data_IF_304706778983
#
_entry.id   IF_304706778983
#
_cell.length_a   1.000
_cell.length_b   1.000
_cell.length_c   1.000
_cell.angle_alpha   90.00
_cell.angle_beta   90.00
_cell.angle_gamma   90.00
#
_symmetry.space_group_name_H-M   'P 1'
#
loop_
_entity.id
_entity.type
_entity.pdbx_description
1 polymer ?
#
# COMPACT_ATOMS: atom_id res chain seq x y z
N UNK A 1 30.21 -58.18 -57.60
CA UNK A 1 29.17 -57.55 -56.54
C UNK A 1 29.13 -56.83 -55.26
N UNK A 2 30.62 -57.27 -54.62
CA UNK A 2 30.31 -56.51 -53.21
C UNK A 2 31.02 -55.03 -53.11
N UNK A 3 31.70 -54.86 -54.10
CA UNK A 3 32.25 -53.49 -54.20
C UNK A 3 31.29 -52.06 -53.76
N UNK A 4 29.82 -52.57 -54.77
CA UNK A 4 28.89 -51.34 -54.95
C UNK A 4 28.24 -51.01 -54.05
N UNK A 5 27.88 -52.12 -53.00
CA UNK A 5 27.35 -51.62 -51.62
C UNK A 5 27.73 -50.71 -51.12
N UNK A 6 29.34 -51.04 -50.75
CA UNK A 6 30.22 -50.03 -49.33
C UNK A 6 29.98 -48.55 -50.15
N UNK A 7 29.73 -48.46 -51.59
CA UNK A 7 30.38 -46.93 -52.54
C UNK A 7 28.95 -46.38 -51.78
N UNK A 8 27.87 -46.67 -51.88
CA UNK A 8 26.68 -46.92 -51.64
C UNK A 8 26.52 -46.42 -50.01
N UNK A 9 26.80 -46.98 -49.11
CA UNK A 9 26.74 -46.51 -47.86
C UNK A 9 27.01 -45.98 -47.53
N UNK A 10 28.52 -45.69 -47.93
CA UNK A 10 29.39 -44.28 -47.65
C UNK A 10 28.86 -43.07 -47.61
N UNK A 11 28.45 -42.72 -49.20
CA UNK A 11 27.71 -41.80 -49.50
C UNK A 11 26.49 -41.30 -48.38
N UNK A 12 25.77 -42.25 -48.39
CA UNK A 12 24.38 -41.77 -47.70
C UNK A 12 24.69 -41.86 -46.19
N UNK A 13 25.45 -41.92 -45.45
CA UNK A 13 26.79 -41.62 -44.38
C UNK A 13 27.36 -40.40 -44.08
N UNK A 14 27.82 -40.06 -45.35
CA UNK A 14 27.86 -38.48 -45.74
C UNK A 14 27.05 -37.35 -45.75
N UNK A 15 26.00 -38.18 -46.54
CA UNK A 15 24.99 -37.19 -46.84
C UNK A 15 24.35 -37.20 -45.29
N UNK A 16 23.99 -37.76 -44.92
CA UNK A 16 23.23 -37.94 -43.41
C UNK A 16 24.31 -36.93 -42.32
N UNK A 17 25.18 -36.85 -42.39
CA UNK A 17 26.77 -35.98 -42.07
C UNK A 17 26.14 -34.69 -41.97
N UNK A 18 26.21 -34.30 -42.77
CA UNK A 18 25.90 -33.08 -43.60
C UNK A 18 25.15 -32.23 -43.53
N UNK A 19 23.35 -33.10 -43.55
CA UNK A 19 22.50 -32.74 -42.84
C UNK A 19 22.40 -32.75 -41.70
N UNK A 20 22.51 -33.37 -40.73
CA UNK A 20 23.10 -32.73 -39.00
C UNK A 20 23.82 -31.93 -39.12
N UNK A 21 25.36 -31.40 -39.54
CA UNK A 21 26.03 -30.26 -39.76
C UNK A 21 24.83 -29.02 -40.41
N UNK A 22 24.40 -29.10 -41.03
CA UNK A 22 23.42 -27.98 -41.52
C UNK A 22 22.58 -27.72 -40.71
N UNK A 23 21.57 -28.59 -39.92
CA UNK A 23 20.66 -28.63 -39.04
C UNK A 23 21.23 -28.17 -37.86
N UNK A 24 22.20 -28.33 -37.28
CA UNK A 24 22.79 -27.86 -36.20
C UNK A 24 23.60 -25.91 -36.46
N UNK A 25 23.97 -25.97 -37.71
CA UNK A 25 24.12 -24.47 -38.07
C UNK A 25 23.19 -23.58 -38.29
N UNK A 26 21.64 -23.67 -38.46
CA UNK A 26 20.64 -23.24 -38.54
C UNK A 26 19.98 -23.42 -37.18
N UNK A 27 20.30 -23.94 -35.49
CA UNK A 27 19.79 -23.89 -34.37
C UNK A 27 20.61 -22.09 -33.74
N UNK A 28 20.87 -21.54 -34.38
CA UNK A 28 20.74 -19.90 -33.44
C UNK A 28 20.13 -20.31 -32.65
N UNK A 29 20.65 -20.54 -31.78
CA UNK A 29 20.15 -20.62 -30.15
C UNK A 29 20.03 -18.92 -29.86
N UNK A 30 18.49 -18.76 -30.26
CA UNK A 30 18.06 -17.42 -29.33
C UNK A 30 18.41 -18.00 -28.01
N UNK A 31 18.87 -17.32 -27.55
CA UNK A 31 19.59 -17.55 -25.86
C UNK A 31 18.47 -16.34 -25.60
N UNK A 32 17.35 -16.40 -25.27
CA UNK A 32 16.66 -15.03 -24.58
C UNK A 32 17.03 -14.24 -24.04
N UNK A 33 17.20 -12.97 -24.77
CA UNK A 33 17.85 -11.42 -23.90
C UNK A 33 17.47 -11.57 -22.48
N UNK A 34 17.87 -12.65 -21.81
CA UNK A 34 17.62 -12.47 -20.12
C UNK A 34 17.74 -11.00 -20.00
N UNK A 35 16.37 -10.23 -19.81
CA UNK A 35 16.18 -9.04 -19.39
C UNK A 35 16.50 -8.62 -18.53
N UNK A 36 17.70 -7.87 -18.89
CA UNK A 36 18.49 -6.79 -17.55
C UNK A 36 17.16 -6.54 -16.77
N UNK A 37 17.52 -7.07 -14.98
CA UNK A 37 16.59 -6.48 -13.96
C UNK A 37 17.07 -5.22 -14.01
N UNK A 38 15.82 -4.27 -13.85
CA UNK A 38 16.27 -2.77 -13.58
C UNK A 38 16.68 -2.63 -12.24
N UNK A 39 17.14 -1.46 -12.26
CA UNK A 39 18.08 -1.01 -11.29
C UNK A 39 17.14 0.03 -10.57
N UNK A 40 17.15 -0.01 -9.37
CA UNK A 40 16.23 1.19 -8.13
C UNK A 40 17.07 2.12 -7.66
N UNK A 41 17.00 3.17 -7.95
CA UNK A 41 17.40 4.40 -7.17
C UNK A 41 16.43 5.15 -6.07
N UNK A 42 17.09 4.68 -4.81
CA UNK A 42 16.15 5.04 -3.30
C UNK A 42 16.56 6.29 -2.75
N UNK A 43 15.71 7.17 -2.31
CA UNK A 43 16.58 7.95 -0.87
C UNK A 43 15.28 8.25 -0.55
N UNK A 44 15.33 7.90 1.31
CA UNK A 44 14.53 8.16 2.09
C UNK A 44 14.79 9.68 2.58
N UNK A 45 13.85 10.15 2.55
CA UNK A 45 13.40 11.55 3.18
C UNK A 45 13.09 11.86 4.76
N UNK A 46 14.30 11.51 5.49
CA UNK A 46 14.18 11.61 6.71
C UNK A 46 13.86 12.79 6.79
N UNK A 47 13.91 14.42 6.87
CA UNK A 47 13.34 15.18 7.20
C UNK A 47 13.66 16.19 5.93
N UNK A 48 13.00 17.10 5.44
CA UNK A 48 12.93 17.93 4.28
C UNK A 48 12.10 19.20 4.36
N UNK A 49 12.62 20.37 4.43
CA UNK A 49 11.89 21.75 4.65
C UNK A 49 10.90 22.36 3.83
N UNK A 50 10.25 22.20 3.72
CA UNK A 50 9.01 22.93 2.85
C UNK A 50 7.89 24.06 3.67
N UNK A 51 7.18 24.44 2.60
CA UNK A 51 6.38 25.85 2.98
C UNK A 51 5.34 25.11 1.96
N UNK A 52 3.99 25.69 2.63
CA UNK A 52 2.54 24.58 2.44
C UNK A 52 1.90 26.45 2.50
N UNK A 53 1.71 27.02 0.91
CA UNK A 53 0.51 27.82 0.91
C UNK A 53 -0.63 27.88 1.66
N UNK A 54 -1.44 28.49 2.61
CA UNK A 54 -2.33 28.36 2.93
C UNK A 54 -3.16 29.92 2.72
N UNK A 55 -4.77 29.50 2.54
CA UNK A 55 -5.29 30.97 3.12
C UNK A 55 -5.08 32.23 4.01
N UNK A 56 -3.67 31.74 5.15
CA UNK A 56 -3.64 32.30 6.04
C UNK A 56 -1.81 33.10 5.45
N UNK A 57 -1.60 32.60 4.38
CA UNK A 57 -0.21 32.73 3.69
C UNK A 57 0.25 31.54 4.24
N UNK A 58 1.82 31.81 3.65
CA UNK A 58 2.94 30.51 3.63
C UNK A 58 3.00 30.11 5.22
N UNK A 59 3.34 28.62 5.31
CA UNK A 59 3.60 28.05 6.55
C UNK A 59 4.89 27.28 5.88
N UNK A 60 5.91 27.32 7.27
CA UNK A 60 6.42 26.84 7.01
C UNK A 60 6.75 24.88 7.65
N UNK A 61 7.02 24.01 6.97
CA UNK A 61 6.75 22.09 7.99
C UNK A 61 8.29 21.78 7.05
N UNK A 62 7.92 20.44 7.96
CA UNK A 62 8.72 19.36 7.18
C UNK A 62 8.52 18.33 6.61
N UNK A 63 8.44 17.78 5.71
CA UNK A 63 8.14 16.75 4.02
C UNK A 63 9.46 15.63 4.98
N UNK A 64 8.89 14.68 4.95
CA UNK A 64 9.26 12.81 5.15
C UNK A 64 8.39 12.08 3.83
N UNK A 65 9.06 11.33 4.02
CA UNK A 65 8.77 10.04 3.35
C UNK A 65 9.87 9.20 1.99
N UNK A 66 9.19 9.45 0.71
CA UNK A 66 10.58 8.34 -0.08
C UNK A 66 10.56 8.64 -1.68
N UNK A 67 11.37 8.67 -2.33
CA UNK A 67 11.52 8.79 -3.53
C UNK A 67 12.26 7.57 -4.02
N UNK A 68 11.82 6.89 -5.51
CA UNK A 68 12.74 6.18 -5.95
C UNK A 68 12.42 6.28 -7.29
N UNK A 69 13.75 5.99 -8.17
CA UNK A 69 13.42 5.74 -9.62
C UNK A 69 13.98 4.73 -10.15
N UNK A 70 13.12 3.96 -11.40
CA UNK A 70 13.40 2.94 -11.62
C UNK A 70 14.64 3.74 -13.13
N UNK A 71 15.62 2.66 -12.74
CA UNK A 71 16.89 2.69 -13.89
C UNK A 71 17.24 1.91 -14.62
N UNK A 72 16.99 2.17 -16.21
CA UNK A 72 17.12 1.58 -17.50
C UNK A 72 18.16 2.03 -18.35
N UNK A 73 18.78 0.96 -18.97
CA UNK A 73 19.75 1.59 -20.12
C UNK A 73 19.18 1.56 -21.41
N UNK A 74 19.18 2.89 -22.43
CA UNK A 74 18.65 2.88 -23.58
C UNK A 74 19.51 2.90 -24.32
N UNK A 75 19.51 2.62 -25.61
CA UNK A 75 20.61 2.74 -26.90
C UNK A 75 21.95 3.27 -26.45
N UNK A 76 23.18 2.69 -26.54
CA UNK A 76 24.04 3.68 -27.04
C UNK A 76 24.28 3.95 -25.04
N UNK A 77 24.02 3.25 -24.34
CA UNK A 77 24.38 3.24 -22.97
C UNK A 77 23.73 4.87 -22.08
N UNK A 78 23.04 4.71 -22.41
CA UNK A 78 22.08 6.41 -21.73
C UNK A 78 21.40 6.19 -20.83
N UNK A 79 21.21 6.19 -19.21
CA UNK A 79 20.44 5.96 -18.14
C UNK A 79 19.00 6.92 -18.69
N UNK A 80 18.06 5.61 -18.46
CA UNK A 80 16.61 6.18 -18.50
C UNK A 80 16.10 6.25 -16.97
N UNK A 81 15.71 7.15 -16.66
CA UNK A 81 14.82 7.38 -15.32
C UNK A 81 13.03 7.23 -15.28
N UNK A 82 12.75 6.53 -14.81
CA UNK A 82 11.18 7.02 -15.03
C UNK A 82 11.11 7.13 -12.86
N UNK A 83 10.49 8.09 -12.51
CA UNK A 83 9.67 8.33 -11.29
C UNK A 83 8.90 7.25 -11.01
N UNK A 84 9.38 6.36 -9.94
CA UNK A 84 9.11 4.97 -9.65
C UNK A 84 7.87 5.48 -8.82
N UNK A 85 8.39 5.98 -7.51
CA UNK A 85 7.47 6.18 -6.40
C UNK A 85 8.02 7.75 -5.83
N UNK A 86 6.72 7.82 -5.32
CA UNK A 86 6.54 9.48 -4.07
C UNK A 86 5.92 9.52 -3.36
N UNK A 87 6.48 9.02 -2.23
CA UNK A 87 5.11 8.85 -0.77
C UNK A 87 6.17 10.40 0.01
N UNK A 88 5.48 10.94 0.03
CA UNK A 88 5.72 11.86 1.36
C UNK A 88 4.49 12.46 2.51
N UNK A 89 4.58 12.48 2.99
CA UNK A 89 4.00 12.85 4.49
C UNK A 89 4.28 14.09 5.24
N UNK A 90 3.88 15.29 5.85
CA UNK A 90 4.10 16.38 6.83
C UNK A 90 2.49 16.59 8.15
N UNK A 91 3.68 16.24 9.21
CA UNK A 91 2.84 17.08 10.04
C UNK A 91 1.86 18.35 9.52
N UNK A 92 0.66 18.45 9.86
CA UNK A 92 -0.16 19.44 10.12
C UNK A 92 0.16 20.75 9.85
N UNK A 93 -0.64 21.47 9.15
CA UNK A 93 -0.52 23.19 9.16
C UNK A 93 -1.63 23.97 9.15
N UNK A 94 -1.57 25.20 10.52
CA UNK A 94 -2.38 26.03 10.86
C UNK A 94 -3.10 26.42 9.29
N UNK A 95 -4.22 26.44 8.48
CA UNK A 95 -5.39 27.04 8.03
C UNK A 95 -6.34 28.14 8.54
N UNK A 96 -6.97 28.57 7.74
CA UNK A 96 -8.53 29.56 7.79
C UNK A 96 -9.20 29.09 8.24
N UNK A 97 -9.48 27.65 7.89
CA UNK A 97 -10.66 26.51 8.72
C UNK A 97 -10.32 25.69 9.97
N UNK A 98 -9.09 25.63 10.33
CA UNK A 98 -8.28 24.62 11.48
C UNK A 98 -7.32 24.14 10.48
N UNK A 99 -6.60 23.67 11.96
CA UNK A 99 -5.27 22.22 11.49
C UNK A 99 -5.54 21.49 10.50
N UNK A 100 -4.28 21.01 9.99
CA UNK A 100 -4.83 20.60 8.02
C UNK A 100 -5.05 19.11 8.57
N UNK A 101 -4.68 18.62 10.15
CA UNK A 101 -4.12 17.38 9.86
C UNK A 101 -3.21 16.56 8.88
N UNK A 102 -2.29 15.49 9.44
CA UNK A 102 -0.91 14.82 8.29
C UNK A 102 -1.60 15.11 6.93
N UNK A 103 -0.14 15.78 6.49
CA UNK A 103 -0.53 15.96 4.71
C UNK A 103 -0.13 14.69 4.05
N UNK A 104 -0.75 13.95 3.49
CA UNK A 104 0.01 12.80 2.71
C UNK A 104 0.25 13.20 1.16
N UNK A 105 1.15 12.85 0.25
CA UNK A 105 0.87 12.64 -0.88
C UNK A 105 1.56 11.39 -1.50
N UNK A 106 0.72 10.79 -2.74
CA UNK A 106 1.50 9.76 -3.51
C UNK A 106 1.61 9.96 -4.84
N UNK A 107 2.29 9.42 -5.54
CA UNK A 107 2.35 9.09 -6.83
C UNK A 107 1.31 8.49 -7.87
N UNK A 108 0.49 8.97 -8.22
CA UNK A 108 -0.52 8.20 -9.36
C UNK A 108 -0.17 7.54 -10.47
N UNK A 109 -0.96 5.81 -10.60
CA UNK A 109 0.16 5.71 -11.84
C UNK A 109 1.97 5.38 -11.85
N UNK A 110 1.82 4.55 -12.91
CA UNK A 110 3.16 3.49 -13.13
C UNK A 110 4.40 5.00 -13.06
N UNK A 111 4.49 5.72 -14.05
CA UNK A 111 5.94 6.50 -14.11
C UNK A 111 5.22 7.62 -14.68
N UNK A 112 6.11 8.89 -13.80
CA UNK A 112 6.14 10.19 -14.63
C UNK A 112 7.05 10.33 -15.79
N UNK A 113 6.47 11.56 -16.18
CA UNK A 113 8.05 12.00 -17.26
C UNK A 113 9.32 12.50 -16.64
N UNK A 114 10.60 12.05 -16.76
CA UNK A 114 11.50 12.47 -16.25
C UNK A 114 12.33 12.63 -17.90
N UNK A 115 13.09 13.64 -17.67
CA UNK A 115 14.87 14.52 -18.19
C UNK A 115 15.86 13.94 -17.33
N UNK A 116 16.82 13.21 -17.79
CA UNK A 116 18.53 13.34 -16.87
C UNK A 116 19.04 13.48 -17.99
N UNK A 117 20.52 14.61 -17.52
CA UNK A 117 21.13 14.72 -18.13
C UNK A 117 22.26 13.89 -17.79
N UNK A 118 23.12 12.49 -18.20
CA UNK A 118 24.59 12.49 -17.98
C UNK A 118 25.54 13.19 -17.74
N UNK A 119 25.48 14.09 -18.60
CA UNK A 119 26.93 15.31 -18.44
C UNK A 119 26.80 16.31 -17.48
N UNK A 120 25.51 16.74 -16.70
CA UNK A 120 25.53 17.87 -16.14
C UNK A 120 24.23 17.25 -14.67
N UNK A 121 24.45 15.89 -14.64
CA UNK A 121 23.63 15.73 -13.10
C UNK A 121 22.10 15.78 -13.43
N UNK A 122 21.65 16.87 -14.18
CA UNK A 122 20.40 17.50 -13.59
C UNK A 122 19.25 16.46 -14.00
N UNK A 123 18.23 16.54 -13.63
CA UNK A 123 17.26 15.67 -13.52
C UNK A 123 15.93 16.71 -13.43
N UNK A 124 14.91 16.18 -14.26
CA UNK A 124 13.32 17.01 -13.97
C UNK A 124 12.65 16.13 -14.32
N UNK A 125 11.71 15.78 -13.26
CA UNK A 125 10.64 15.20 -13.03
C UNK A 125 9.07 15.63 -13.08
N UNK A 126 7.95 15.11 -13.69
CA UNK A 126 6.89 15.55 -13.55
C UNK A 126 5.85 14.52 -13.40
N UNK A 127 4.92 14.76 -12.32
CA UNK A 127 3.94 13.70 -12.31
C UNK A 127 3.12 14.19 -11.64
N UNK A 128 1.50 13.17 -11.12
CA UNK A 128 0.49 13.59 -10.62
C UNK A 128 0.64 12.61 -9.55
N UNK A 129 0.24 13.27 -8.44
CA UNK A 129 0.22 12.80 -6.81
C UNK A 129 -1.43 12.83 -6.48
N UNK A 130 -1.94 11.89 -5.61
CA UNK A 130 -3.04 12.16 -4.82
C UNK A 130 -2.53 12.73 -3.32
N UNK A 131 -3.23 14.00 -3.31
CA UNK A 131 -2.83 14.72 -1.80
C UNK A 131 -4.16 14.61 -1.00
N UNK A 132 -3.80 13.87 0.21
CA UNK A 132 -5.02 13.50 1.18
C UNK A 132 -4.53 14.87 2.33
N UNK A 133 -5.46 15.44 2.88
CA UNK A 133 -5.21 16.21 4.71
C UNK A 133 -6.77 15.92 5.57
N UNK A 134 -6.81 15.30 6.95
CA UNK A 134 -8.17 15.23 7.69
C UNK A 134 -8.59 16.28 7.55
N UNK A 135 -8.46 17.79 7.20
CA UNK A 135 -9.24 18.77 7.14
C UNK A 135 -9.80 18.86 5.86
N UNK A 136 -10.19 17.88 5.21
CA UNK A 136 -10.75 17.94 3.77
C UNK A 136 -11.76 16.83 4.11
N UNK A 137 -11.62 15.86 4.78
CA UNK A 137 -12.91 14.98 5.38
C UNK A 137 -13.78 16.08 6.14
N UNK A 138 -13.32 16.64 6.69
CA UNK A 138 -13.77 17.60 7.95
C UNK A 138 -15.09 18.41 7.07
N UNK A 139 -14.24 19.18 6.35
CA UNK A 139 -15.42 20.03 5.48
C UNK A 139 -16.33 19.55 4.25
N UNK A 140 -15.72 18.23 3.63
CA UNK A 140 -16.37 17.66 2.60
C UNK A 140 -17.19 16.72 3.18
N UNK A 141 -17.11 16.21 4.05
CA UNK A 141 -17.51 14.85 4.62
C UNK A 141 -16.53 13.62 3.78
N UNK A 142 -16.95 12.41 3.90
CA UNK A 142 -16.46 11.27 3.35
C UNK A 142 -17.11 11.18 2.05
N UNK A 143 -16.69 10.09 1.26
CA UNK A 143 -17.30 9.81 -0.44
C UNK A 143 -18.46 9.08 -0.12
N UNK A 144 -19.78 9.61 0.16
CA UNK A 144 -21.31 8.44 0.19
C UNK A 144 -21.01 7.73 -1.51
N UNK A 145 -21.24 6.79 -1.03
CA UNK A 145 -21.68 5.46 -2.73
C UNK A 145 -23.21 6.46 -3.05
N UNK A 146 -23.48 6.50 -4.34
CA UNK A 146 -24.49 6.36 -5.03
C UNK A 146 -25.87 5.20 -4.32
N UNK A 147 -26.76 5.67 -3.65
CA UNK A 147 -27.62 4.69 -3.25
C UNK A 147 -27.95 4.37 -1.89
N UNK A 148 -26.65 4.80 -0.84
CA UNK A 148 -26.92 4.64 0.68
C UNK A 148 -27.06 3.56 1.21
N UNK A 149 -25.78 3.14 2.11
CA UNK A 149 -26.06 1.74 2.44
C UNK A 149 -24.35 1.85 3.32
N UNK A 150 -23.47 1.65 2.57
CA UNK A 150 -22.03 1.06 3.32
C UNK A 150 -21.36 2.97 4.13
N UNK A 151 -21.44 2.33 5.31
CA UNK A 151 -20.03 3.22 6.02
C UNK A 151 -18.64 3.58 5.68
N UNK A 152 -18.63 3.55 4.19
CA UNK A 152 -17.27 3.70 2.85
C UNK A 152 -16.55 5.04 4.08
N UNK A 153 -15.60 4.75 4.73
CA UNK A 153 -15.21 6.11 5.27
C UNK A 153 -13.79 6.33 4.26
N UNK A 154 -14.43 6.31 2.47
CA UNK A 154 -13.61 6.79 1.93
C UNK A 154 -12.88 7.81 1.65
N UNK A 155 -11.75 8.41 2.08
CA UNK A 155 -11.76 10.30 1.62
C UNK A 155 -11.82 10.59 0.83
N UNK A 156 -11.78 12.32 1.24
CA UNK A 156 -11.51 13.02 -0.45
C UNK A 156 -10.56 13.35 -0.79
N UNK A 157 -9.79 12.50 -1.64
CA UNK A 157 -8.61 13.23 -2.24
C UNK A 157 -8.26 13.92 -3.30
N UNK A 158 -7.31 15.00 -3.05
CA UNK A 158 -6.82 15.66 -4.48
C UNK A 158 -6.09 15.10 -5.26
N UNK A 159 -6.31 16.34 -6.65
CA UNK A 159 -4.67 15.68 -7.83
C UNK A 159 -4.42 17.04 -7.80
N UNK A 160 -2.55 16.22 -7.35
CA UNK A 160 -1.61 17.80 -7.54
C UNK A 160 -0.95 17.10 -8.69
N UNK A 161 -0.13 17.73 -8.93
CA UNK A 161 1.06 18.17 -10.37
C UNK A 161 1.94 18.46 -9.41
N UNK A 162 2.90 17.18 -9.73
CA UNK A 162 3.89 17.42 -8.83
C UNK A 162 5.21 17.78 -9.76
N UNK A 163 6.27 18.62 -9.78
CA UNK A 163 7.37 18.78 -10.42
C UNK A 163 8.79 18.89 -9.16
N UNK A 164 9.12 17.45 -9.84
CA UNK A 164 11.03 17.16 -9.07
C UNK A 164 12.05 17.81 -10.22
N UNK A 165 12.87 19.04 -9.69
CA UNK A 165 14.19 19.61 -10.69
C UNK A 165 15.27 19.86 -9.25
N UNK A 166 16.01 19.26 -9.65
CA UNK A 166 17.88 19.23 -9.33
C UNK A 166 18.80 18.46 -10.34
N UNK A 167 19.87 18.40 -8.96
CA UNK A 167 20.60 17.94 -10.06
C UNK A 167 21.70 16.95 -8.78
N UNK A 168 22.02 15.49 -9.76
CA UNK A 168 23.33 14.66 -8.36
C UNK A 168 24.99 15.44 -8.44
N UNK A 169 25.31 15.02 -7.33
CA UNK A 169 26.44 15.99 -7.20
C UNK A 169 27.49 14.93 -8.24
N UNK A 170 27.42 14.25 -8.66
CA UNK A 170 28.39 13.33 -9.62
C UNK A 170 26.99 12.35 -11.45
N UNK A 171 27.80 11.96 -11.91
CA UNK A 171 27.40 11.21 -13.10
C UNK A 171 26.85 10.12 -12.36
N UNK A 172 25.47 9.42 -12.95
CA UNK A 172 25.17 8.42 -12.10
C UNK A 172 26.11 7.23 -13.28
N UNK A 173 26.30 6.17 -12.35
CA UNK A 173 26.50 5.05 -12.62
C UNK A 173 25.83 3.71 -11.56
N UNK A 174 25.03 2.66 -12.12
CA UNK A 174 25.11 1.84 -11.80
C UNK A 174 25.95 0.97 -10.67
N UNK A 175 26.26 1.08 -9.37
CA UNK A 175 26.59 0.28 -8.61
C UNK A 175 26.11 0.35 -7.14
N UNK A 176 25.92 -1.35 -7.06
CA UNK A 176 25.15 -1.68 -5.67
C UNK A 176 25.79 -0.83 -4.61
N UNK A 177 24.57 -0.68 -3.89
CA UNK A 177 24.79 -0.54 -2.34
C UNK A 177 25.98 1.38 -2.26
N UNK A 178 26.31 1.69 -3.66
CA UNK A 178 27.02 3.05 -3.69
C UNK A 178 25.86 3.96 -3.42
N UNK A 179 26.19 5.01 -2.24
CA UNK A 179 25.33 6.88 -2.52
C UNK A 179 25.80 7.46 -3.60
N UNK A 180 24.60 8.32 -4.03
CA UNK A 180 24.51 9.41 -5.10
C UNK A 180 23.87 10.14 -4.19
N UNK A 181 24.60 11.58 -3.78
CA UNK A 181 23.91 12.64 -3.33
C UNK A 181 23.43 13.68 -4.69
N UNK A 182 21.92 14.01 -4.11
CA UNK A 182 21.00 14.86 -5.17
C UNK A 182 20.78 16.03 -4.02
N UNK A 183 20.86 17.25 -4.75
CA UNK A 183 20.05 18.23 -4.36
C UNK A 183 19.08 18.62 -5.31
N UNK A 184 17.70 19.06 -4.97
CA UNK A 184 16.42 19.21 -5.76
C UNK A 184 15.54 20.34 -4.99
N UNK A 185 14.38 20.62 -5.31
CA UNK A 185 13.46 21.08 -5.19
C UNK A 185 12.49 20.23 -5.80
N UNK A 186 11.02 19.95 -4.76
CA UNK A 186 9.82 19.69 -5.17
C UNK A 186 8.85 20.73 -4.60
N UNK A 187 8.07 20.84 -6.30
CA UNK A 187 6.95 21.75 -6.05
C UNK A 187 5.89 21.27 -6.23
N UNK A 188 4.69 21.26 -5.96
CA UNK A 188 3.32 20.71 -5.96
C UNK A 188 2.07 21.95 -6.07
N UNK A 189 1.38 21.50 -7.39
CA UNK A 189 0.72 22.80 -7.75
C UNK A 189 -1.03 21.99 -7.68
N UNK A 190 -1.81 21.74 -7.14
CA UNK A 190 -3.10 21.95 -7.52
C UNK A 190 -3.99 21.57 -8.91
N UNK A 191 -4.26 20.85 -9.49
CA UNK A 191 -4.60 20.94 -10.81
C UNK A 191 -5.50 21.41 -11.32
N UNK A 192 -6.56 21.76 -10.62
CA UNK A 192 -7.81 22.68 -10.76
C UNK A 192 -8.58 22.40 -9.61
N UNK A 193 -7.71 22.15 -8.50
CA UNK A 193 -8.79 22.50 -7.00
C UNK A 193 -9.55 23.42 -6.70
N UNK A 194 -10.62 22.76 -5.98
CA UNK A 194 -11.29 23.75 -5.34
C UNK A 194 -10.15 24.77 -3.98
N UNK A 195 -9.89 26.01 -4.41
CA UNK A 195 -9.06 26.82 -3.75
C UNK A 195 -8.80 26.99 -2.43
N UNK A 196 -9.30 26.21 -1.59
CA UNK A 196 -9.89 26.75 -0.45
C UNK A 196 -9.13 26.26 0.77
N UNK A 197 -8.17 25.26 0.68
CA UNK A 197 -7.10 24.97 1.56
C UNK A 197 -5.98 25.58 1.41
N UNK A 198 -5.28 24.30 0.77
CA UNK A 198 -3.76 24.07 0.23
C UNK A 198 -3.67 24.63 -1.25
N UNK A 199 -3.35 25.66 -1.98
CA UNK A 199 -3.25 26.00 -3.59
C UNK A 199 -1.56 25.57 -3.85
N UNK A 200 -0.58 25.53 -3.07
CA UNK A 200 0.67 25.15 -3.55
C UNK A 200 1.50 24.20 -2.35
N UNK A 201 2.52 23.75 -2.79
CA UNK A 201 3.43 23.15 -2.00
C UNK A 201 4.90 22.95 -2.61
N UNK A 202 5.86 23.72 -1.69
CA UNK A 202 7.18 23.72 -1.75
C UNK A 202 7.91 23.06 -0.93
N UNK A 203 9.04 21.96 -1.97
CA UNK A 203 9.96 21.46 -0.70
C UNK A 203 11.26 21.34 -1.33
N UNK A 204 12.51 21.79 -0.77
CA UNK A 204 13.94 21.98 -0.82
C UNK A 204 14.64 20.66 -0.13
N UNK A 205 15.35 19.89 -0.90
CA UNK A 205 15.61 18.47 -0.72
C UNK A 205 16.99 18.18 -1.07
N UNK A 206 17.66 17.66 -0.10
CA UNK A 206 18.70 17.51 0.08
C UNK A 206 19.17 15.90 0.62
N UNK A 207 19.48 14.88 -0.66
CA UNK A 207 19.36 13.45 -0.61
C UNK A 207 20.16 12.57 -0.82
N UNK A 208 20.32 11.66 -0.29
CA UNK A 208 21.68 10.49 -0.23
C UNK A 208 20.48 9.54 -0.84
N UNK A 209 20.61 8.98 -2.61
CA UNK A 209 19.87 7.74 -3.09
C UNK A 209 21.15 7.09 -2.89
N UNK A 210 20.35 5.85 -2.70
CA UNK A 210 21.40 4.39 -2.38
C UNK A 210 21.01 3.40 -3.86
N UNK A 211 22.03 2.96 -4.69
CA UNK A 211 21.46 2.20 -5.96
C UNK A 211 21.68 0.69 -5.34
N UNK A 212 20.00 0.14 -5.58
CA UNK A 212 19.27 -1.00 -5.18
C UNK A 212 19.10 -2.19 -6.27
N UNK A 213 19.22 -3.34 -6.19
CA UNK A 213 18.68 -4.82 -6.88
C UNK A 213 16.98 -4.40 -6.57
N UNK A 214 16.15 -4.99 -7.16
CA UNK A 214 15.14 -5.28 -6.84
C UNK A 214 15.01 -6.65 -5.96
N UNK A 215 14.36 -6.44 -5.19
CA UNK A 215 13.71 -7.63 -3.90
C UNK A 215 15.15 -7.68 -2.59
N UNK A 216 15.84 -6.96 -2.17
CA UNK A 216 16.54 -6.24 -1.21
C UNK A 216 15.92 -5.77 -0.34
N UNK A 217 15.07 -4.94 -0.77
CA UNK A 217 14.63 -3.78 -0.33
C UNK A 217 13.22 -4.03 0.41
N UNK A 218 12.34 -3.71 1.56
CA UNK A 218 11.39 -4.00 1.88
C UNK A 218 10.66 -2.01 1.89
N UNK A 219 9.06 -2.31 1.72
CA UNK A 219 8.55 -1.25 1.87
C UNK A 219 7.72 -1.48 3.37
N UNK A 220 7.92 -0.56 4.32
CA UNK A 220 7.19 -0.94 5.65
C UNK A 220 6.67 0.31 6.06
N UNK A 221 5.63 -0.31 6.78
CA UNK A 221 4.20 0.27 7.34
C UNK A 221 4.43 0.41 8.78
N UNK A 222 4.76 1.37 9.25
CA UNK A 222 4.50 1.71 10.78
C UNK A 222 3.13 1.40 11.42
N UNK A 223 2.55 0.49 12.22
CA UNK A 223 1.51 0.76 13.12
C UNK A 223 1.56 0.99 14.52
N UNK A 224 1.06 1.77 14.72
CA UNK A 224 0.36 2.00 16.90
C UNK A 224 -0.32 1.58 16.76
N UNK A 225 -0.58 0.17 18.11
CA UNK A 225 -2.03 -0.02 18.54
C UNK A 225 -2.03 0.98 19.57
N UNK A 226 -3.58 1.09 19.65
CA UNK A 226 -3.80 1.92 20.58
C UNK A 226 -5.42 1.00 21.40
N UNK A 227 -4.65 0.84 22.79
CA UNK A 227 -5.70 -0.16 23.49
C UNK A 227 -6.38 1.17 24.39
N UNK A 228 -7.68 0.76 24.78
CA UNK A 228 -8.42 1.20 26.05
C UNK A 228 -8.17 0.78 27.26
N UNK A 229 -7.76 1.69 28.27
CA UNK A 229 -7.15 1.52 29.88
C UNK A 229 -6.57 2.12 30.14
N UNK A 230 -6.36 2.42 31.52
CA UNK A 230 -5.25 3.21 32.28
C UNK A 230 -3.73 2.94 31.92
N UNK A 231 -3.28 1.65 31.46
CA UNK A 231 -1.54 1.58 30.98
C UNK A 231 -1.62 0.30 30.85
N UNK A 232 0.10 -0.21 30.70
CA UNK A 232 0.11 -1.79 30.15
C UNK A 232 0.20 -2.51 31.42
N UNK A 233 0.19 -2.29 32.73
CA UNK A 233 0.03 -3.09 33.44
C UNK A 233 -1.75 -2.82 34.16
N UNK A 234 -2.56 -2.50 33.33
CA UNK A 234 -3.79 -2.66 33.40
C UNK A 234 -4.37 -3.91 33.16
N UNK A 235 -4.75 -4.90 34.21
CA UNK A 235 -5.79 -6.16 33.98
C UNK A 235 -6.80 -6.42 32.68
N UNK A 236 -7.11 -5.30 32.62
CA UNK A 236 -8.56 -5.22 32.17
C UNK A 236 -8.63 -4.31 30.60
N UNK A 237 -7.31 -3.82 30.06
CA UNK A 237 -7.17 -3.13 28.94
C UNK A 237 -7.01 -3.94 27.95
N UNK A 238 -8.08 -3.02 26.88
CA UNK A 238 -8.27 -4.25 25.59
C UNK A 238 -6.74 -5.03 24.48
N UNK A 239 -6.47 -5.51 23.61
CA UNK A 239 -5.64 -5.65 23.09
C UNK A 239 -5.37 -7.07 22.99
N UNK A 240 -6.01 -7.82 24.11
CA UNK A 240 -5.81 -9.51 23.88
C UNK A 240 -5.74 -9.86 22.52
N UNK A 241 -6.77 -9.90 21.65
CA UNK A 241 -6.41 -10.23 20.52
C UNK A 241 -5.50 -9.85 19.29
N UNK A 242 -4.86 -8.61 19.33
CA UNK A 242 -3.86 -7.99 18.54
C UNK A 242 -2.78 -8.40 18.28
N UNK A 243 -2.51 -9.30 19.37
CA UNK A 243 -1.02 -10.07 18.75
C UNK A 243 -1.39 -11.34 17.86
N UNK A 244 -2.36 -11.56 18.35
CA UNK A 244 -2.44 -12.78 17.09
C UNK A 244 -3.07 -12.25 15.82
N UNK A 245 -3.84 -11.36 15.59
CA UNK A 245 -4.30 -10.55 14.69
C UNK A 245 -3.20 -10.11 13.56
N UNK A 246 -2.34 -9.06 14.13
CA UNK A 246 -1.35 -8.69 13.50
C UNK A 246 -0.11 -9.58 13.24
N UNK A 247 -0.04 -10.83 13.80
CA UNK A 247 0.71 -12.29 13.14
C UNK A 247 0.20 -12.51 12.12
N UNK A 248 -1.48 -12.32 11.93
CA UNK A 248 -1.78 -13.16 10.63
C UNK A 248 -1.75 -12.39 9.41
N UNK A 249 -1.66 -10.68 9.62
CA UNK A 249 -1.73 -9.70 8.90
C UNK A 249 0.21 -9.35 8.20
N UNK A 250 0.87 -9.97 8.84
CA UNK A 250 2.03 -10.22 8.88
C UNK A 250 2.29 -11.50 7.91
N UNK A 251 1.57 -12.66 8.38
CA UNK A 251 1.91 -13.63 7.26
C UNK A 251 1.40 -13.49 5.82
N UNK A 252 0.08 -12.65 5.93
CA UNK A 252 -0.70 -12.59 4.66
C UNK A 252 0.18 -11.13 3.42
N UNK A 253 0.64 -10.48 4.10
CA UNK A 253 1.40 -9.20 3.65
C UNK A 253 3.49 -9.64 3.75
N UNK A 254 3.55 -10.75 3.92
CA UNK A 254 5.10 -11.09 3.34
C UNK A 254 4.19 -12.24 2.41
N UNK A 255 3.39 -13.01 1.61
CA UNK A 255 3.15 -13.22 0.62
C UNK A 255 3.13 -12.70 -0.42
N UNK A 256 3.80 -10.98 -0.14
CA UNK A 256 4.11 -10.04 -1.67
C UNK A 256 5.37 -10.79 -1.86
N UNK A 257 6.19 -10.82 -1.35
CA UNK A 257 7.51 -10.86 -1.57
C UNK A 257 8.38 -11.12 -3.10
N UNK A 258 7.57 -11.72 -4.06
CA UNK A 258 8.23 -12.04 -5.35
C UNK A 258 7.29 -10.89 -6.10
N UNK A 259 6.52 -10.25 -5.82
CA UNK A 259 6.25 -8.99 -6.47
C UNK A 259 6.33 -7.53 -6.04
N UNK A 260 6.61 -7.13 -4.24
CA UNK A 260 7.08 -6.26 -3.83
C UNK A 260 7.14 -6.93 -2.39
N UNK A 261 8.53 -6.53 -1.41
CA UNK A 261 8.25 -6.66 -0.38
C UNK A 261 7.48 -5.80 0.71
N UNK A 262 6.50 -6.16 1.23
CA UNK A 262 5.48 -5.23 2.15
C UNK A 262 5.96 -5.79 3.68
N UNK A 263 6.33 -4.98 4.76
CA UNK A 263 6.44 -5.34 6.03
C UNK A 263 5.54 -4.29 6.65
N UNK A 264 5.32 -4.93 8.29
CA UNK A 264 4.76 -3.99 8.97
C UNK A 264 5.69 -3.72 10.18
N UNK A 265 5.68 -3.00 11.03
CA UNK A 265 6.50 -2.35 12.12
C UNK A 265 5.32 -2.37 13.44
N UNK A 266 5.72 -2.74 14.16
CA UNK A 266 4.65 -2.91 15.55
C UNK A 266 5.50 -1.55 16.32
N UNK A 267 4.98 -0.37 17.13
CA UNK A 267 5.47 0.30 17.71
C UNK A 267 4.39 -0.32 19.26
N UNK A 268 5.20 -0.22 20.44
CA UNK A 268 4.59 -0.21 21.66
C UNK A 268 3.02 0.20 21.57
N UNK A 269 2.28 -0.05 22.61
CA UNK A 269 0.86 0.19 22.23
C UNK A 269 0.94 1.66 23.28
N UNK A 270 -0.27 2.67 22.81
CA UNK A 270 -0.44 3.61 23.74
C UNK A 270 -1.76 3.26 23.82
N UNK A 271 -2.64 4.20 25.46
CA UNK A 271 -3.20 3.67 26.16
C UNK A 271 -4.21 4.67 26.14
N UNK A 272 -5.45 4.59 25.98
CA UNK A 272 -6.53 5.95 26.06
C UNK A 272 -7.84 5.08 27.39
N UNK A 273 -7.12 6.13 28.39
CA UNK A 273 -7.84 6.08 29.57
C UNK A 273 -9.61 6.74 29.58
N UNK A 274 -9.93 5.59 29.07
CA UNK A 274 -11.80 6.23 28.86
C UNK A 274 -12.40 5.13 28.49
N UNK A 275 -13.30 4.14 29.41
CA UNK A 275 -13.59 3.49 29.37
C UNK A 275 -14.71 3.14 28.99
N UNK A 276 -15.56 4.37 28.67
CA UNK A 276 -17.22 4.49 27.56
C UNK A 276 -15.88 3.82 26.27
N UNK A 277 -14.72 3.68 25.79
CA UNK A 277 -14.64 3.59 24.26
C UNK A 277 -14.50 2.29 24.18
N UNK A 278 -14.41 1.16 25.51
CA UNK A 278 -14.45 -0.26 25.55
C UNK A 278 -15.66 -0.59 24.33
N UNK A 279 -16.56 -0.92 24.61
CA UNK A 279 -17.74 -1.03 24.06
C UNK A 279 -18.13 0.28 22.81
N UNK A 280 -18.17 -0.19 21.24
CA UNK A 280 -18.70 1.12 20.96
C UNK A 280 -20.12 0.68 20.22
N UNK A 281 -20.78 1.73 20.29
CA UNK A 281 -22.46 1.09 20.02
C UNK A 281 -22.77 1.74 18.72
N UNK A 282 -22.16 2.59 18.30
CA UNK A 282 -22.37 3.49 16.85
C UNK A 282 -20.81 4.32 16.31
N UNK A 283 -20.97 4.89 14.96
CA UNK A 283 -20.02 5.18 14.31
C UNK A 283 -19.47 6.44 14.93
N UNK A 284 -20.28 7.38 15.17
CA UNK A 284 -19.84 8.48 16.21
C UNK A 284 -19.30 8.49 17.18
N UNK A 285 -18.69 7.34 17.91
CA UNK A 285 -18.16 6.82 19.09
C UNK A 285 -16.94 6.72 18.64
N UNK A 286 -17.17 5.44 17.14
CA UNK A 286 -15.78 5.48 16.56
C UNK A 286 -14.99 6.70 16.21
N UNK A 287 -15.99 7.10 15.42
CA UNK A 287 -15.41 8.47 15.04
C UNK A 287 -14.45 9.65 16.21
N UNK A 288 -15.17 9.46 17.34
CA UNK A 288 -14.73 9.99 18.79
C UNK A 288 -13.14 9.20 19.06
N UNK A 289 -13.47 8.05 19.09
CA UNK A 289 -12.22 7.52 19.89
C UNK A 289 -10.77 7.54 18.82
N UNK A 290 -11.11 7.79 16.95
CA UNK A 290 -10.05 7.65 16.71
C UNK A 290 -9.20 8.99 16.69
N UNK A 291 -10.13 9.82 16.82
CA UNK A 291 -9.32 11.10 17.10
C UNK A 291 -8.96 11.28 18.79
N UNK A 292 -8.51 10.78 19.76
CA UNK A 292 -8.19 10.73 20.60
C UNK A 292 -6.46 10.58 20.38
N UNK A 293 -6.05 9.81 19.75
CA UNK A 293 -4.35 10.02 19.51
C UNK A 293 -3.85 10.41 17.91
N UNK A 294 -3.08 10.84 17.87
CA UNK A 294 -2.73 11.26 16.94
C UNK A 294 -0.96 11.11 16.55
N UNK A 295 -1.13 10.04 15.49
CA UNK A 295 0.66 10.28 15.76
C UNK A 295 0.67 9.99 14.36
N UNK A 296 1.83 11.07 13.70
CA UNK A 296 1.93 11.67 12.70
C UNK A 296 2.68 10.50 11.37
N UNK A 297 3.32 9.28 12.17
CA UNK A 297 4.27 8.65 10.73
C UNK A 297 4.01 6.97 11.19
N UNK A 298 2.71 6.92 11.57
CA UNK A 298 2.15 5.86 11.83
C UNK A 298 0.73 5.27 11.27
N UNK A 299 -0.19 4.21 11.17
CA UNK A 299 -1.39 4.09 11.21
C UNK A 299 -1.45 3.30 12.59
N UNK A 300 -2.57 3.95 12.75
CA UNK A 300 -3.16 3.49 14.16
C UNK A 300 -4.00 2.77 14.04
N UNK A 301 -3.88 1.57 15.38
CA UNK A 301 -5.17 0.49 15.15
C UNK A 301 -5.82 0.70 16.65
N UNK A 302 -7.07 1.11 16.69
CA UNK A 302 -7.86 1.26 17.90
C UNK A 302 -8.28 -0.14 18.33
N UNK A 303 -8.23 -0.60 19.43
CA UNK A 303 -8.48 -1.51 19.72
C UNK A 303 -9.70 -1.66 20.51
N UNK A 304 -10.88 -2.45 20.47
CA UNK A 304 -11.59 -1.84 21.60
C UNK A 304 -12.40 -3.70 22.09
N UNK A 305 -13.05 -3.65 23.29
CA UNK A 305 -13.10 -5.13 24.00
C UNK A 305 -14.32 -5.51 22.85
N UNK A 306 -15.54 -4.46 22.74
CA UNK A 306 -16.25 -5.01 21.23
C UNK A 306 -17.13 -4.19 20.59
N UNK A 307 -18.02 -4.54 19.46
CA UNK A 307 -19.06 -3.50 19.41
C UNK A 307 -20.15 -4.11 19.89
N UNK A 308 -21.41 -3.18 19.82
CA UNK A 308 -22.76 -3.95 19.83
C UNK A 308 -22.89 -4.30 18.94
N UNK A 309 -24.15 -5.26 18.47
CA UNK A 309 -24.45 -6.36 17.16
C UNK A 309 -24.72 -5.12 16.13
N UNK A 310 -25.91 -4.09 16.37
CA UNK A 310 -25.90 -3.27 15.28
C UNK A 310 -24.38 -2.95 14.43
N UNK A 311 -23.39 -2.59 14.84
CA UNK A 311 -22.05 -2.24 14.73
C UNK A 311 -21.64 -3.21 13.92
N UNK A 312 -21.14 -4.45 14.88
CA UNK A 312 -21.03 -5.46 14.40
C UNK A 312 -21.35 -5.97 13.07
N UNK A 313 -22.79 -5.79 12.84
CA UNK A 313 -23.23 -6.46 11.52
C UNK A 313 -22.92 -5.57 10.54
N UNK A 314 -22.35 -4.07 10.93
CA UNK A 314 -22.11 -3.66 9.35
C UNK A 314 -20.40 -3.41 9.21
N UNK A 315 -19.90 -3.69 10.28
CA UNK A 315 -18.61 -3.62 10.30
C UNK A 315 -17.50 -4.76 10.18
N UNK A 316 -18.57 -5.94 10.58
CA UNK A 316 -17.90 -7.31 10.56
C UNK A 316 -16.81 -6.90 12.18
N UNK A 317 -15.29 -7.17 11.79
CA UNK A 317 -14.51 -7.07 12.62
C UNK A 317 -13.85 -5.84 12.76
N UNK A 318 -14.10 -4.54 12.45
CA UNK A 318 -13.94 -3.21 12.83
C UNK A 318 -13.66 -2.75 11.30
N UNK A 319 -13.31 -1.65 11.13
CA UNK A 319 -13.41 -0.73 9.82
C UNK A 319 -11.66 0.52 10.24
N UNK A 320 -12.12 0.31 8.40
CA UNK A 320 -10.64 1.68 7.90
C UNK A 320 -11.26 2.69 7.71
N UNK A 321 -10.85 4.10 8.32
CA UNK A 321 -11.36 5.43 8.23
C UNK A 321 -10.23 5.72 7.51
N UNK A 322 -10.51 7.20 6.25
CA UNK A 322 -9.28 7.65 5.57
C UNK A 322 -8.44 6.34 4.61
N UNK A 323 -9.48 5.26 4.23
CA UNK A 323 -8.17 4.79 3.51
C UNK A 323 -7.75 4.96 2.29
N UNK A 324 -6.62 4.50 2.40
CA UNK A 324 -5.30 4.77 1.68
C UNK A 324 -4.79 6.55 1.59
N UNK A 325 -4.98 6.59 2.81
CA UNK A 325 -4.30 8.18 3.20
C UNK A 325 -2.73 7.99 4.09
N UNK A 326 -2.03 8.62 4.57
CA UNK A 326 -1.43 8.93 5.67
C UNK A 326 -2.52 9.36 7.27
N UNK A 327 -3.52 9.47 6.79
CA UNK A 327 -4.37 10.02 8.12
C UNK A 327 -5.00 8.61 8.23
N UNK A 328 -5.16 7.31 7.77
CA UNK A 328 -5.94 5.85 7.61
C UNK A 328 -5.57 5.24 9.33
N UNK A 329 -6.72 4.73 9.70
CA UNK A 329 -6.80 4.71 11.16
C UNK A 329 -7.88 3.43 10.92
N UNK A 330 -7.64 2.13 11.89
CA UNK A 330 -8.50 1.34 11.99
C UNK A 330 -8.60 1.42 13.47
N UNK A 331 -10.26 0.72 13.50
CA UNK A 331 -11.07 0.52 14.58
C UNK A 331 -11.26 -1.27 14.53
N UNK A 332 -10.71 -1.80 15.44
CA UNK A 332 -11.10 -2.92 15.66
C UNK A 332 -11.32 -3.58 16.82
N UNK A 333 -12.06 -5.10 16.72
CA UNK A 333 -12.24 -5.78 18.57
C UNK A 333 -11.91 -6.74 18.84
N UNK A 334 -11.77 -6.95 19.80
CA UNK A 334 -10.98 -8.55 20.69
C UNK A 334 -12.13 -9.53 20.54
N UNK A 335 -12.97 -9.08 20.07
CA UNK A 335 -14.31 -10.31 19.98
C UNK A 335 -14.12 -10.66 19.22
N UNK A 336 -12.95 -10.54 17.61
CA UNK A 336 -12.91 -11.05 16.49
C UNK A 336 -11.96 -12.32 16.61
N UNK A 337 -11.39 -12.82 17.51
CA UNK A 337 -11.05 -14.04 18.13
C UNK A 337 -12.06 -15.00 19.20
N UNK A 338 -13.19 -14.84 19.50
CA UNK A 338 -14.17 -15.00 19.97
C UNK A 338 -15.35 -14.64 19.66
N UNK A 339 -15.73 -15.02 18.53
CA UNK A 339 -17.20 -14.15 17.67
C UNK A 339 -18.31 -14.50 18.48
N UNK A 340 -19.54 -14.07 18.91
CA UNK A 340 -20.70 -14.02 19.28
C UNK A 340 -20.89 -14.11 18.12
N UNK A 341 -21.46 -15.08 18.12
CA UNK A 341 -22.60 -16.02 16.57
C UNK A 341 -24.08 -15.84 17.19
N UNK A 342 -24.96 -14.53 16.76
CA UNK A 342 -25.86 -14.83 16.92
C UNK A 342 -27.13 -16.00 16.52
N UNK A 343 -27.53 -16.79 17.36
CA UNK A 343 -28.19 -18.05 17.21
C UNK A 343 -28.95 -18.21 16.19
N UNK A 344 -29.45 -18.94 15.51
CA UNK A 344 -28.91 -19.49 14.12
C UNK A 344 -29.67 -18.54 13.02
N UNK A 345 -27.97 -18.25 11.94
CA UNK A 345 -28.72 -17.71 10.64
C UNK A 345 -29.20 -18.56 9.87
N UNK A 346 -31.37 -18.88 10.10
CA UNK A 346 -31.79 -19.28 10.03
C UNK A 346 -33.11 -19.05 8.83
N UNK A 347 -33.00 -17.29 9.09
CA UNK A 347 -33.59 -17.04 8.07
C UNK A 347 -33.23 -16.48 6.35
N UNK A 348 -33.52 -17.28 5.81
CA UNK A 348 -33.34 -17.55 4.20
C UNK A 348 -34.23 -16.78 3.59
N UNK A 349 -34.68 -15.18 4.37
CA UNK A 349 -34.64 -13.96 3.28
C UNK A 349 -33.96 -13.71 2.65
N UNK A 350 -34.18 -13.74 1.76
CA UNK A 350 -33.65 -13.44 0.18
C UNK A 350 -33.49 -11.90 -0.25
N UNK A 351 -33.34 -11.11 0.29
CA UNK A 351 -33.15 -9.62 0.71
C UNK A 351 -31.96 -9.30 0.05
N UNK A 352 -31.39 -9.30 -1.09
CA UNK A 352 -30.27 -8.34 -1.27
C UNK A 352 -29.91 -7.18 -0.53
N UNK A 353 -29.08 -7.29 0.63
CA UNK A 353 -28.74 -6.30 1.61
C UNK A 353 -28.82 -6.07 3.02
N UNK A 354 -28.86 -7.75 2.80
CA UNK A 354 -29.68 -7.98 4.77
C UNK A 354 -28.23 -8.99 5.22
N UNK A 355 -28.00 -9.19 6.47
CA UNK A 355 -27.24 -10.34 7.15
C UNK A 355 -26.98 -11.69 6.41
N UNK A 356 -29.01 -12.18 6.13
CA UNK A 356 -28.97 -13.52 5.83
C UNK A 356 -28.10 -13.64 4.04
N UNK A 357 -27.64 -12.73 3.76
CA UNK A 357 -26.88 -13.00 2.50
C UNK A 357 -25.31 -13.40 3.01
N UNK A 358 -24.71 -12.51 3.83
CA UNK A 358 -23.49 -12.89 4.76
C UNK A 358 -23.50 -13.71 5.26
N UNK A 359 -24.46 -14.63 6.11
CA UNK A 359 -24.19 -15.77 6.54
C UNK A 359 -24.39 -16.94 5.31
N UNK A 360 -25.08 -16.85 4.57
CA UNK A 360 -25.02 -17.96 3.16
C UNK A 360 -24.11 -17.80 2.67
N UNK A 361 -23.35 -16.85 2.68
CA UNK A 361 -21.99 -16.73 1.91
C UNK A 361 -20.86 -17.92 2.52
N UNK A 362 -21.13 -17.78 3.58
CA UNK A 362 -20.20 -18.77 4.67
C UNK A 362 -20.64 -20.45 4.87
N UNK A 363 -21.03 -20.53 4.07
CA UNK A 363 -21.87 -22.05 3.69
C UNK A 363 -22.15 -23.01 5.46
N UNK A 364 -23.09 -23.73 5.31
CA UNK A 364 -23.51 -25.03 5.85
C UNK A 364 -22.91 -25.28 6.82
N UNK A 365 -21.27 -25.50 6.59
CA UNK A 365 -20.71 -26.27 7.17
C UNK A 365 -19.59 -25.06 7.53
N UNK A 366 -19.35 -24.16 7.74
CA UNK A 366 -18.44 -23.29 8.73
C UNK A 366 -18.76 -22.88 9.61
N UNK A 367 -18.83 -23.38 10.98
CA UNK A 367 -19.88 -23.10 11.93
C UNK A 367 -19.74 -21.45 12.18
N UNK A 368 -20.74 -20.93 12.15
CA UNK A 368 -20.64 -19.38 12.87
C UNK A 368 -20.17 -19.31 14.00
N UNK A 369 -18.95 -18.72 14.48
CA UNK A 369 -19.12 -18.30 15.88
C UNK A 369 -17.35 -18.57 16.22
N UNK A 370 -16.34 -19.21 15.77
CA UNK A 370 -15.00 -18.98 15.92
C UNK A 370 -14.43 -18.14 15.66
N UNK A 371 -13.73 -17.58 14.92
CA UNK A 371 -13.04 -16.56 14.32
C UNK A 371 -12.88 -15.95 13.67
N UNK A 372 -12.41 -14.91 13.63
CA UNK A 372 -11.52 -13.55 12.37
C UNK A 372 -10.31 -13.35 11.93
N UNK A 373 -9.78 -14.21 12.14
CA UNK A 373 -8.53 -14.02 12.13
C UNK A 373 -7.89 -13.10 11.15
N UNK A 374 -8.19 -12.86 9.80
CA UNK A 374 -7.73 -12.11 9.01
C UNK A 374 -8.35 -10.62 8.41
N UNK A 375 -9.27 -10.19 9.58
CA UNK A 375 -10.10 -9.13 9.53
C UNK A 375 -8.85 -8.17 9.28
N UNK A 376 -7.78 -7.77 10.45
CA UNK A 376 -7.00 -7.02 10.46
C UNK A 376 -5.83 -7.14 8.77
N UNK A 377 -5.86 -7.95 8.32
CA UNK A 377 -4.82 -8.07 7.20
C UNK A 377 -5.91 -7.29 5.83
N UNK A 378 -7.44 -7.30 6.19
CA UNK A 378 -8.06 -6.96 5.77
C UNK A 378 -7.98 -5.19 5.24
N UNK A 379 -8.33 -5.11 6.48
CA UNK A 379 -8.52 -3.07 7.04
C UNK A 379 -7.04 -3.02 6.60
N UNK A 380 -5.98 -3.61 6.95
CA UNK A 380 -4.40 -3.33 6.11
C UNK A 380 -4.49 -2.99 5.10
N UNK A 381 -5.37 -3.64 4.00
CA UNK A 381 -5.26 -3.65 2.70
C UNK A 381 -6.04 -1.95 2.23
N UNK A 382 -7.51 -1.91 3.32
CA UNK A 382 -8.01 -0.79 2.81
C UNK A 382 -6.91 0.46 3.85
N UNK A 383 -6.28 0.36 4.08
CA UNK A 383 -5.07 1.02 4.09
C UNK A 383 -4.12 1.45 3.73
N UNK A 384 -3.56 0.46 2.93
CA UNK A 384 -3.29 0.23 1.69
C UNK A 384 -3.78 0.74 0.37
N UNK A 385 -4.79 1.29 0.32
CA UNK A 385 -5.30 1.80 -1.06
C UNK A 385 -5.69 0.58 -1.78
N UNK A 386 -6.29 -0.15 -1.24
CA UNK A 386 -7.09 -1.53 -1.59
C UNK A 386 -8.73 -1.54 -1.63
N UNK A 387 -9.28 -1.30 -2.41
CA UNK A 387 -10.89 -1.48 -2.50
C UNK A 387 -10.97 -3.43 -2.49
N UNK A 388 -12.56 -3.37 -1.94
CA UNK A 388 -13.17 -4.81 -2.28
C UNK A 388 -13.08 -5.26 -3.97
N UNK A 389 -13.14 -6.66 -3.80
CA UNK A 389 -13.04 -6.52 -5.38
C UNK A 389 -14.76 -6.01 -6.17
N UNK A 390 -14.34 -6.03 -7.69
CA UNK A 390 -15.74 -5.20 -8.12
C UNK A 390 -16.34 -4.46 -8.21
N UNK A 391 -15.96 -3.50 -6.80
CA UNK A 391 -16.38 -2.30 -6.19
C UNK A 391 -15.48 -1.60 -5.66
N UNK A 392 -14.29 -1.13 -6.07
CA UNK A 392 -13.46 -0.53 -5.48
C UNK A 392 -13.68 0.72 -4.92
N UNK A 393 -14.85 1.10 -5.13
CA UNK A 393 -15.42 2.91 -4.46
C UNK A 393 -14.30 3.62 -4.37
N UNK A 394 -13.31 4.09 -5.83
CA UNK A 394 -12.47 4.70 -5.70
C UNK A 394 -11.27 5.04 -5.39
N UNK A 395 -10.68 3.52 -4.74
CA UNK A 395 -9.76 2.95 -3.69
C UNK A 395 -8.64 2.12 -5.26
N UNK A 396 -7.82 1.66 -4.99
CA UNK A 396 -7.06 0.85 -6.10
C UNK A 396 -7.80 -0.56 -6.32
N UNK A 397 -8.32 -1.39 -7.17
CA UNK A 397 -8.91 -2.60 -7.05
C UNK A 397 -7.83 -3.57 -7.04
N UNK A 398 -8.42 -4.55 -6.47
CA UNK A 398 -7.99 -5.95 -5.57
C UNK A 398 -8.74 -7.49 -6.12
N UNK A 399 -7.98 -8.20 -6.23
CA UNK A 399 -8.46 -9.64 -6.68
C UNK A 399 -10.01 -10.47 -6.27
N UNK A 400 -10.89 -11.15 -7.06
CA UNK A 400 -11.69 -11.99 -6.18
C UNK A 400 -11.19 -13.03 -5.36
N UNK A 401 -11.81 -13.57 -4.54
CA UNK A 401 -11.33 -14.27 -3.60
C UNK A 401 -9.92 -14.53 -2.85
N UNK A 402 -9.50 -13.23 -3.02
CA UNK A 402 -8.15 -12.50 -1.96
C UNK A 402 -8.74 -12.02 -1.09
N UNK A 403 -8.35 -11.81 0.56
CA UNK A 403 -8.28 -11.24 2.01
C UNK A 403 -8.76 -9.84 1.36
N UNK A 404 -8.83 -9.12 0.59
CA UNK A 404 -9.76 -8.25 0.06
C UNK A 404 -11.39 -8.17 -0.14
N UNK A 405 -11.69 -9.45 -0.24
CA UNK A 405 -13.55 -10.04 0.11
C UNK A 405 -13.91 -9.42 1.23
N UNK A 406 -14.97 -8.64 1.09
CA UNK A 406 -15.74 -8.52 2.03
C UNK A 406 -16.75 -9.42 3.03
N UNK A 407 -16.37 -9.61 4.06
CA UNK A 407 -16.57 -10.28 5.08
C UNK A 407 -17.48 -9.45 6.07
N UNK A 408 -18.15 -10.49 6.78
CA UNK A 408 -18.59 -9.96 8.22
C UNK A 408 -18.17 -11.01 9.59
N UNK A 409 -18.86 -10.11 10.46
CA UNK A 409 -18.04 -10.38 11.97
C UNK A 409 -17.82 -12.21 12.23
N UNK A 410 -18.92 -13.06 11.53
CA UNK A 410 -18.92 -14.68 11.63
C UNK A 410 -18.56 -15.06 10.65
N UNK A 411 -17.99 -14.35 9.63
CA UNK A 411 -16.90 -14.70 8.61
C UNK A 411 -15.92 -14.34 8.40
N UNK A 412 -14.67 -15.46 8.49
CA UNK A 412 -13.32 -14.86 8.31
C UNK A 412 -12.87 -14.12 6.66
N UNK A 413 -12.22 -13.52 6.37
CA UNK A 413 -11.40 -13.00 5.60
C UNK A 413 -10.86 -13.97 4.62
N UNK A 414 -10.81 -13.99 3.52
CA UNK A 414 -9.71 -15.34 2.58
C UNK A 414 -8.21 -15.46 2.90
N UNK A 415 -8.00 -16.29 3.38
CA UNK A 415 -6.69 -16.57 3.97
C UNK A 415 -5.54 -16.40 2.44
N UNK A 416 -5.85 -15.92 1.42
CA UNK A 416 -5.39 -15.56 0.36
C UNK A 416 -4.76 -14.14 -0.09
N UNK A 417 -3.47 -14.28 -0.32
CA UNK A 417 -2.63 -12.89 -1.01
C UNK A 417 -2.74 -13.35 -2.72
N UNK A 418 -3.19 -12.00 -3.44
CA UNK A 418 -2.75 -11.67 -4.89
C UNK A 418 -1.30 -10.69 -4.92
N UNK A 419 -0.85 -10.92 -6.36
CA UNK A 419 -0.07 -10.51 -6.93
C UNK A 419 -0.14 -8.95 -7.42
N UNK A 420 -1.73 -8.70 -7.92
CA UNK A 420 -2.44 -7.66 -8.28
C UNK A 420 -2.66 -6.43 -6.50
N UNK A 421 -3.12 -7.08 -5.71
CA UNK A 421 -3.36 -6.48 -4.52
C UNK A 421 -1.97 -5.99 -4.39
N UNK A 422 -0.87 -6.80 -4.36
CA UNK A 422 0.59 -6.43 -3.47
C UNK A 422 1.21 -5.65 -4.71
N UNK A 423 0.92 -5.35 -5.93
CA UNK A 423 1.16 -4.44 -7.00
C UNK A 423 0.58 -2.72 -6.88
N UNK A 424 -1.00 -2.73 -6.49
CA UNK A 424 -2.04 -1.75 -6.50
C UNK A 424 -1.53 -1.18 -4.68
N UNK A 425 -1.11 -1.70 -3.87
CA UNK A 425 -0.99 -1.33 -2.59
C UNK A 425 -0.16 -0.59 -1.93
N UNK A 426 -0.93 0.98 -1.61
CA UNK A 426 -0.34 2.62 -1.63
C UNK A 426 -0.40 2.92 -0.29
N UNK A 427 0.29 3.72 0.43
CA UNK A 427 0.16 4.51 1.34
C UNK A 427 0.93 5.55 1.51
N UNK A 428 0.94 6.72 1.73
CA UNK A 428 2.03 8.26 2.12
C UNK A 428 2.60 8.02 3.08
N UNK A 429 2.61 7.05 3.89
CA UNK A 429 3.32 6.26 5.05
C UNK A 429 4.11 5.06 4.99
N UNK A 430 4.12 4.68 3.63
CA UNK A 430 5.02 3.61 3.33
C UNK A 430 6.69 4.18 2.89
N UNK A 431 7.44 2.95 3.82
CA UNK A 431 9.15 4.07 3.53
C UNK A 431 10.29 2.74 3.37
N UNK A 432 11.07 3.06 2.28
CA UNK A 432 12.40 1.84 2.47
C UNK A 432 12.73 1.37 3.60
N UNK A 433 12.68 0.22 3.79
CA UNK A 433 13.40 -0.29 4.97
C UNK A 433 14.19 -1.49 4.68
N UNK A 434 14.75 -2.23 5.55
CA UNK A 434 15.39 -3.51 5.22
C UNK A 434 14.59 -4.57 5.99
N UNK A 435 14.38 -5.54 5.15
CA UNK A 435 13.79 -6.56 5.04
C UNK A 435 13.58 -7.77 4.12
N UNK A 436 13.41 -9.22 4.37
CA UNK A 436 13.18 -10.16 3.41
C UNK A 436 12.22 -10.74 3.42
N UNK A 437 12.05 -10.95 2.35
CA UNK A 437 10.49 -11.26 1.86
C UNK A 437 10.62 -12.40 0.90
N UNK A 438 10.52 -13.76 1.35
CA UNK A 438 10.63 -15.20 1.07
C UNK A 438 9.20 -15.45 0.01
N UNK A 439 8.11 -15.09 0.43
CA UNK A 439 7.05 -15.71 0.15
C UNK A 439 6.17 -14.94 -1.28
N UNK A 440 5.56 -16.18 -1.91
CA UNK A 440 5.24 -15.65 -3.40
C UNK A 440 3.51 -15.28 -2.65
N UNK A 441 2.94 -14.75 -3.96
CA UNK A 441 1.21 -14.43 -3.21
C UNK A 441 0.67 -16.29 -4.04
N UNK A 442 -0.50 -16.25 -3.45
CA UNK A 442 -1.23 -17.18 -3.85
C UNK A 442 -1.97 -16.99 -5.25
N UNK A 443 -1.94 -15.80 -5.61
CA UNK A 443 -2.92 -15.84 -7.06
C UNK A 443 -1.68 -14.72 -7.55
N UNK A 444 -1.55 -15.39 -9.11
CA UNK A 444 -0.41 -14.76 -9.82
C UNK A 444 -1.17 -13.91 -10.52
N UNK A 445 -1.65 -12.86 -10.68
CA UNK A 445 -2.51 -12.31 -11.48
C UNK A 445 -1.99 -11.56 -11.75
#
# INVERSE_FOLDING_TARGET
>A
MKGAWLTFYLRMLFGLFLFAAVLSLGACIHRPVQKEKPYLLIAKIASAKGVVKTLKGERETVFRGQVAFKVTTADKGQLKLALYRLNLWSPGVVTSRGESGVIGMTLVGEEGTTSYSGKSGRLKAESTLTLHYPLIDKIKGYRSKPGGGDTNFIPFTETVKGKLVGEFKQGLKPAKGEGVGFNGELVFELDDGDPALLPWMRCVISLEFIWERLFESAEILKIQPVFIGSGEDDPTATGESFDTLVRRAFDLWNRCGTERCIRLLVDPPTYVDNDAYRVLDNDAEAVALKDEVNVADAIEIFVVERFVDSMAVNWGGGGTFSSGTAASKIVSSDQNLDVPCPEPCTSHETTAGSNAAMCTRCGDTLGCGDVNYQHLSHELGHVLNLGHPLNPNGLADSTDNSVMEPSGLCCDNPDVQSGLNCRNASNPLLYWGWATCEESPDITD
#
